data_IF_447275635663
#
_entry.id   IF_447275635663
#
_cell.length_a   1.000
_cell.length_b   1.000
_cell.length_c   1.000
_cell.angle_alpha   90.00
_cell.angle_beta   90.00
_cell.angle_gamma   90.00
#
_symmetry.space_group_name_H-M   'P 1'
#
loop_
_entity.id
_entity.type
_entity.pdbx_description
1 polymer ?
#
# COMPACT_ATOMS: atom_id res chain seq x y z
N UNK A 1 57.03 -38.29 -17.83
CA UNK A 1 56.56 -37.71 -19.63
C UNK A 1 56.53 -36.26 -19.47
N UNK A 2 57.66 -35.95 -20.43
CA UNK A 2 57.58 -34.61 -20.43
C UNK A 2 56.95 -34.19 -22.02
N UNK A 3 55.97 -33.49 -21.53
CA UNK A 3 55.12 -32.43 -22.66
C UNK A 3 56.07 -31.10 -23.93
N UNK A 4 56.96 -31.94 -24.58
CA UNK A 4 57.86 -30.60 -25.02
C UNK A 4 56.87 -29.61 -26.25
N UNK A 5 56.49 -28.59 -25.45
CA UNK A 5 55.68 -27.42 -26.09
C UNK A 5 56.33 -27.06 -27.07
N UNK A 6 55.63 -27.17 -28.56
CA UNK A 6 55.97 -26.79 -29.17
C UNK A 6 55.74 -25.25 -29.44
N UNK A 7 56.69 -24.05 -29.53
CA UNK A 7 56.38 -22.63 -29.82
C UNK A 7 56.15 -22.68 -30.76
N UNK A 8 55.02 -21.88 -31.84
CA UNK A 8 55.66 -21.63 -33.39
C UNK A 8 55.92 -20.77 -33.47
N UNK A 9 56.72 -21.36 -34.89
CA UNK A 9 57.90 -19.93 -35.49
C UNK A 9 57.16 -18.86 -36.31
N UNK A 10 57.42 -17.69 -35.82
CA UNK A 10 56.45 -16.46 -36.14
C UNK A 10 57.14 -16.56 -37.94
N UNK A 11 56.04 -16.64 -38.98
CA UNK A 11 55.81 -16.53 -39.39
C UNK A 11 56.73 -15.61 -40.55
N UNK A 12 57.20 -14.79 -40.34
CA UNK A 12 58.13 -13.75 -40.96
C UNK A 12 59.70 -13.64 -40.88
N UNK A 13 60.23 -14.51 -41.00
CA UNK A 13 61.27 -15.21 -41.09
C UNK A 13 62.12 -14.75 -42.73
N UNK A 14 62.61 -14.14 -43.32
CA UNK A 14 63.07 -14.56 -44.79
C UNK A 14 64.35 -15.84 -44.80
N UNK A 15 64.27 -17.04 -45.49
CA UNK A 15 64.75 -17.97 -45.67
C UNK A 15 66.26 -17.97 -45.32
N UNK A 16 67.12 -16.72 -46.08
CA UNK A 16 68.03 -16.31 -45.81
C UNK A 16 68.70 -16.29 -44.41
N UNK A 17 67.88 -15.86 -43.76
CA UNK A 17 68.30 -16.14 -42.13
C UNK A 17 68.23 -16.89 -40.98
N UNK A 18 68.84 -17.78 -41.26
CA UNK A 18 68.33 -19.05 -40.35
C UNK A 18 69.30 -19.22 -39.40
N UNK A 19 69.25 -18.51 -38.14
CA UNK A 19 69.50 -18.30 -36.79
C UNK A 19 69.77 -19.93 -36.13
N UNK A 20 70.70 -20.45 -35.73
CA UNK A 20 70.63 -21.63 -34.73
C UNK A 20 69.91 -21.40 -33.45
N UNK A 21 68.66 -22.04 -33.20
CA UNK A 21 68.39 -21.48 -31.67
C UNK A 21 69.00 -23.12 -31.14
N UNK A 22 69.35 -22.55 -29.61
CA UNK A 22 69.99 -22.67 -28.38
C UNK A 22 69.23 -23.12 -27.80
N UNK A 23 69.23 -24.00 -26.20
CA UNK A 23 68.22 -23.94 -25.24
C UNK A 23 68.99 -22.76 -24.53
N UNK A 24 68.00 -22.10 -23.51
CA UNK A 24 67.78 -21.30 -22.71
C UNK A 24 69.08 -20.97 -21.74
N UNK A 25 69.75 -22.03 -21.60
CA UNK A 25 70.91 -22.33 -20.57
C UNK A 25 72.14 -22.12 -21.29
N UNK A 26 71.98 -21.83 -22.95
CA UNK A 26 73.48 -21.50 -23.54
C UNK A 26 73.29 -19.96 -23.86
N UNK A 27 74.31 -19.35 -23.83
CA UNK A 27 74.56 -17.97 -23.58
C UNK A 27 74.63 -17.21 -24.93
N UNK A 28 73.61 -17.37 -25.78
CA UNK A 28 73.35 -16.66 -27.10
C UNK A 28 72.80 -14.86 -26.85
N UNK A 29 72.93 -14.16 -28.04
CA UNK A 29 72.88 -12.79 -27.23
C UNK A 29 71.54 -12.52 -26.91
N UNK A 30 70.57 -13.43 -27.08
CA UNK A 30 69.04 -12.69 -26.07
C UNK A 30 68.98 -13.53 -24.78
N UNK A 31 70.39 -13.99 -24.20
CA UNK A 31 69.83 -15.26 -23.18
C UNK A 31 69.30 -14.62 -22.21
N UNK A 32 69.62 -13.19 -21.75
CA UNK A 32 68.64 -12.62 -20.67
C UNK A 32 67.57 -12.34 -20.91
N UNK A 33 67.36 -11.92 -22.10
CA UNK A 33 65.49 -11.32 -21.95
C UNK A 33 65.05 -13.00 -22.18
N UNK A 34 65.35 -13.65 -22.75
CA UNK A 34 64.54 -14.94 -22.72
C UNK A 34 64.30 -15.81 -21.50
N UNK A 35 65.20 -15.65 -20.37
CA UNK A 35 65.14 -15.71 -19.03
C UNK A 35 64.12 -14.76 -18.15
N UNK A 36 64.07 -13.65 -18.81
CA UNK A 36 63.28 -12.54 -18.05
C UNK A 36 62.06 -12.63 -18.28
N UNK A 37 61.80 -13.77 -19.32
CA UNK A 37 60.14 -13.58 -20.11
C UNK A 37 59.18 -13.81 -18.39
N UNK A 38 58.81 -12.69 -18.34
CA UNK A 38 58.03 -12.13 -17.30
C UNK A 38 56.71 -13.65 -16.79
N UNK A 39 56.87 -14.32 -15.72
CA UNK A 39 56.15 -15.05 -15.31
C UNK A 39 55.24 -14.48 -14.40
N UNK A 40 54.16 -14.37 -15.17
CA UNK A 40 52.72 -13.63 -14.86
C UNK A 40 52.23 -14.62 -13.58
N UNK A 41 52.47 -13.79 -12.19
CA UNK A 41 51.77 -14.39 -10.80
C UNK A 41 50.50 -14.07 -11.25
N UNK A 42 49.44 -15.64 -11.70
CA UNK A 42 48.13 -16.00 -11.33
C UNK A 42 47.16 -15.89 -10.16
N UNK A 43 48.31 -15.43 -9.00
CA UNK A 43 48.07 -16.12 -7.61
C UNK A 43 46.82 -14.82 -7.55
N UNK A 44 47.33 -13.88 -7.97
CA UNK A 44 46.84 -12.53 -7.50
C UNK A 44 46.01 -11.70 -8.34
N UNK A 45 44.85 -11.95 -8.39
CA UNK A 45 43.77 -10.59 -9.18
C UNK A 45 44.08 -9.70 -8.18
N UNK A 46 44.19 -8.33 -9.39
CA UNK A 46 43.80 -7.15 -8.81
C UNK A 46 42.61 -6.43 -8.28
N UNK A 47 42.21 -6.46 -6.81
CA UNK A 47 40.84 -6.10 -6.64
C UNK A 47 41.14 -4.75 -6.56
N UNK A 48 39.61 -4.05 -6.28
CA UNK A 48 39.34 -2.69 -6.70
C UNK A 48 39.48 -2.25 -5.09
N UNK A 49 39.56 -0.85 -4.99
CA UNK A 49 40.17 -0.11 -3.73
C UNK A 49 38.52 -0.35 -2.79
N UNK A 50 37.60 -0.55 -3.14
CA UNK A 50 36.56 -1.03 -2.72
C UNK A 50 35.81 -2.22 -1.96
N UNK A 51 36.63 -3.13 -2.76
CA UNK A 51 36.82 -4.65 -2.42
C UNK A 51 37.78 -4.76 -1.01
N UNK A 52 38.93 -3.68 -1.28
CA UNK A 52 39.75 -4.09 -0.34
C UNK A 52 39.50 -3.11 1.59
N UNK A 53 38.43 -1.68 1.07
CA UNK A 53 38.39 -0.82 2.25
C UNK A 53 37.08 -1.84 2.84
N UNK A 54 36.10 -2.27 2.34
CA UNK A 54 34.80 -2.60 2.66
C UNK A 54 34.85 -4.33 2.65
N UNK A 55 35.18 -4.47 3.92
CA UNK A 55 35.39 -5.65 4.41
C UNK A 55 33.93 -6.55 4.74
N UNK A 56 33.37 -7.07 4.09
CA UNK A 56 32.01 -7.93 4.39
C UNK A 56 32.02 -8.41 5.77
N UNK A 57 31.11 -8.19 6.81
CA UNK A 57 30.67 -9.54 7.52
C UNK A 57 30.05 -9.72 7.85
N UNK A 58 29.56 -10.82 7.62
CA UNK A 58 28.26 -11.68 6.88
C UNK A 58 27.58 -12.74 8.29
N UNK A 59 28.10 -12.42 9.50
CA UNK A 59 27.65 -12.68 10.82
C UNK A 59 27.07 -11.27 11.30
N UNK A 60 27.72 -10.00 10.90
CA UNK A 60 27.01 -8.47 11.90
C UNK A 60 25.73 -8.74 11.70
N UNK A 61 25.40 -8.86 12.77
CA UNK A 61 23.97 -8.76 13.18
C UNK A 61 23.71 -6.92 13.50
N UNK A 62 22.51 -6.22 12.71
CA UNK A 62 22.87 -4.42 13.07
C UNK A 62 22.45 -4.31 14.57
N UNK A 63 22.83 -3.66 15.27
CA UNK A 63 22.94 -2.98 16.71
C UNK A 63 21.39 -2.73 17.14
N UNK A 64 20.23 -3.10 17.13
CA UNK A 64 18.77 -3.21 17.37
C UNK A 64 18.68 -1.95 18.40
N UNK A 65 19.24 -2.01 19.18
CA UNK A 65 19.14 -0.71 20.81
C UNK A 65 19.44 0.67 20.15
N UNK A 66 20.79 0.92 19.12
CA UNK A 66 21.18 1.76 19.06
C UNK A 66 19.84 2.54 17.64
N UNK A 67 19.60 1.43 17.34
CA UNK A 67 18.42 1.77 15.91
C UNK A 67 16.89 2.39 16.73
N UNK A 68 16.73 1.28 18.04
CA UNK A 68 15.71 1.96 18.93
C UNK A 68 15.77 2.99 19.47
N UNK A 69 16.82 3.52 19.64
CA UNK A 69 16.95 4.66 20.61
C UNK A 69 17.51 5.88 19.47
N UNK A 70 17.50 5.62 18.17
CA UNK A 70 17.62 6.69 17.22
C UNK A 70 16.51 7.01 16.76
N UNK A 71 15.58 5.96 16.26
CA UNK A 71 13.86 6.08 16.51
C UNK A 71 12.90 6.39 17.16
N UNK A 72 13.54 6.26 18.55
CA UNK A 72 12.75 7.31 19.61
C UNK A 72 13.00 8.79 19.81
N UNK A 73 14.19 9.07 19.45
CA UNK A 73 14.55 9.80 19.48
C UNK A 73 13.79 11.30 18.27
N UNK A 74 13.89 10.68 16.95
CA UNK A 74 13.06 10.94 16.19
C UNK A 74 11.27 11.10 16.28
N UNK A 75 10.78 10.07 16.68
CA UNK A 75 9.53 9.89 16.97
C UNK A 75 8.71 11.23 17.31
N UNK A 76 9.23 11.63 17.87
CA UNK A 76 8.72 12.67 19.13
C UNK A 76 8.06 13.03 20.09
N UNK A 77 6.85 13.93 20.15
CA UNK A 77 5.61 14.07 20.80
C UNK A 77 4.71 13.17 19.88
N UNK A 78 3.91 12.12 20.15
CA UNK A 78 2.60 11.90 19.54
C UNK A 78 1.55 13.25 19.74
N UNK A 79 0.50 12.98 18.65
CA UNK A 79 -0.46 13.76 18.43
C UNK A 79 -1.20 13.89 19.34
N UNK A 80 -1.28 13.13 20.36
CA UNK A 80 -2.64 12.85 21.36
C UNK A 80 -1.94 14.01 22.49
N UNK A 81 -0.79 14.25 22.38
CA UNK A 81 -0.67 15.22 23.71
C UNK A 81 -0.69 16.72 23.20
N UNK A 82 -0.52 16.67 21.76
CA UNK A 82 -0.26 17.87 21.19
C UNK A 82 -1.89 18.71 20.87
N UNK A 83 -3.25 17.79 20.54
CA UNK A 83 -4.42 18.25 19.64
C UNK A 83 -5.35 17.63 20.87
N UNK A 84 -5.39 16.41 21.46
CA UNK A 84 -6.23 16.26 22.25
C UNK A 84 -6.75 17.08 23.38
N UNK A 85 -8.04 17.48 23.82
CA UNK A 85 -8.63 17.36 24.73
C UNK A 85 -8.93 16.64 25.83
N UNK A 86 -8.24 16.46 26.85
CA UNK A 86 -9.04 15.84 27.78
C UNK A 86 -9.36 14.22 27.59
N UNK A 87 -7.89 13.71 27.06
CA UNK A 87 -7.83 12.45 26.84
C UNK A 87 -9.77 12.01 25.79
N UNK A 88 -10.06 13.03 24.45
CA UNK A 88 -11.08 12.48 24.39
C UNK A 88 -11.29 11.50 22.96
N UNK A 89 -12.06 10.43 23.00
CA UNK A 89 -11.80 9.64 21.54
C UNK A 89 -11.91 10.66 20.35
N UNK A 90 -11.70 10.41 19.08
CA UNK A 90 -11.63 11.27 18.28
C UNK A 90 -12.64 11.30 17.61
N UNK A 91 -13.84 10.31 17.51
CA UNK A 91 -14.74 9.91 17.28
C UNK A 91 -15.80 9.89 18.46
N UNK A 92 -15.84 10.64 19.16
CA UNK A 92 -17.06 11.07 20.05
C UNK A 92 -17.98 11.85 19.96
N UNK A 93 -18.20 12.71 18.71
CA UNK A 93 -19.13 13.58 18.09
C UNK A 93 -19.22 13.09 17.03
N UNK A 94 -20.42 12.48 16.93
CA UNK A 94 -20.88 12.42 15.28
C UNK A 94 -21.69 12.59 14.64
N UNK A 95 -22.73 13.25 15.31
CA UNK A 95 -24.19 13.37 15.51
C UNK A 95 -24.14 15.34 15.04
N UNK A 96 -24.32 16.30 14.36
CA UNK A 96 -24.76 17.39 13.71
C UNK A 96 -26.05 17.64 15.16
N UNK A 97 -25.99 19.04 14.82
CA UNK A 97 -26.95 19.88 15.63
C UNK A 97 -27.97 19.56 14.53
N UNK A 98 -27.96 19.93 13.75
CA UNK A 98 -28.99 19.66 12.44
C UNK A 98 -29.73 17.88 12.56
N UNK A 99 -29.17 16.95 12.67
CA UNK A 99 -29.23 15.89 12.56
C UNK A 99 -30.19 15.46 13.96
N UNK A 100 -29.99 15.92 15.21
CA UNK A 100 -30.33 16.02 16.26
C UNK A 100 -31.51 16.81 16.10
N UNK A 101 -32.17 17.77 15.44
CA UNK A 101 -32.90 18.89 15.76
C UNK A 101 -33.97 18.04 14.64
N UNK A 102 -33.87 17.64 13.59
CA UNK A 102 -34.92 17.25 12.09
C UNK A 102 -35.18 15.40 12.27
N UNK A 103 -34.12 14.90 12.93
CA UNK A 103 -33.82 13.45 13.07
C UNK A 103 -34.43 12.42 14.35
N UNK A 104 -34.18 13.92 15.11
CA UNK A 104 -34.27 13.01 16.69
C UNK A 104 -35.13 13.84 17.61
N UNK A 105 -35.61 14.79 17.21
CA UNK A 105 -35.97 15.62 17.49
C UNK A 105 -35.95 16.75 18.77
N UNK A 106 -34.77 16.71 18.51
CA UNK A 106 -34.03 17.26 20.08
C UNK A 106 -34.50 17.66 21.55
N UNK A 107 -34.87 16.46 21.79
CA UNK A 107 -35.71 16.64 22.71
C UNK A 107 -34.65 15.46 23.82
N UNK A 108 -33.83 16.71 24.85
CA UNK A 108 -33.77 15.89 25.74
C UNK A 108 -33.86 16.63 27.34
N UNK A 109 -34.40 15.49 28.23
CA UNK A 109 -35.08 15.98 29.40
C UNK A 109 -34.49 16.22 30.13
N UNK A 110 -32.78 15.83 30.15
CA UNK A 110 -31.71 15.91 31.39
C UNK A 110 -30.76 17.13 30.91
N UNK A 111 -31.29 18.02 29.73
CA UNK A 111 -30.49 19.75 29.51
C UNK A 111 -31.29 20.41 29.96
N UNK A 112 -31.28 21.55 30.30
CA UNK A 112 -31.50 23.04 29.86
C UNK A 112 -31.93 23.65 28.54
N UNK A 113 -33.00 23.64 27.70
CA UNK A 113 -33.36 23.99 26.99
C UNK A 113 -33.01 25.35 25.89
N UNK A 114 -32.27 26.38 26.96
CA UNK A 114 -31.64 27.54 27.13
C UNK A 114 -31.33 28.05 28.08
N UNK A 115 -30.04 29.04 27.86
CA UNK A 115 -28.97 29.47 28.47
C UNK A 115 -29.53 30.06 29.92
N UNK A 116 -29.20 29.52 31.14
CA UNK A 116 -29.87 30.75 32.03
C UNK A 116 -29.06 31.51 33.20
N UNK A 117 -29.19 32.39 33.93
CA UNK A 117 -28.23 33.11 34.92
C UNK A 117 -27.83 32.41 36.02
N UNK A 118 -27.02 32.03 36.49
CA UNK A 118 -27.23 31.76 37.84
C UNK A 118 -26.46 33.12 38.90
N UNK A 119 -27.21 33.09 39.44
CA UNK A 119 -26.81 34.62 40.46
C UNK A 119 -25.67 33.97 41.63
N UNK A 120 -26.24 33.04 42.08
CA UNK A 120 -25.08 32.40 42.62
C UNK A 120 -23.48 32.30 42.39
N UNK A 121 -23.87 32.19 41.29
CA UNK A 121 -22.13 31.20 40.18
C UNK A 121 -21.88 32.71 39.79
N UNK A 122 -22.59 33.62 39.97
CA UNK A 122 -22.86 34.83 38.38
C UNK A 122 -22.07 33.97 37.35
N UNK A 123 -22.58 33.47 36.77
CA UNK A 123 -22.56 32.97 34.99
C UNK A 123 -23.75 32.87 34.41
N UNK A 124 -23.29 32.53 33.22
CA UNK A 124 -24.70 31.97 32.00
C UNK A 124 -24.28 30.20 32.49
N UNK A 125 -25.12 29.66 32.94
CA UNK A 125 -25.16 28.50 32.78
C UNK A 125 -25.33 27.79 31.49
N UNK A 126 -25.07 26.50 31.02
CA UNK A 126 -24.51 26.47 30.05
C UNK A 126 -26.37 25.57 28.85
N UNK A 127 -26.20 26.11 27.80
CA UNK A 127 -27.56 25.42 27.22
C UNK A 127 -27.19 24.19 26.50
N UNK A 128 -28.64 23.49 25.99
CA UNK A 128 -28.37 22.28 25.26
C UNK A 128 -27.54 22.26 23.73
N UNK A 129 -26.97 23.23 23.61
CA UNK A 129 -26.08 23.30 22.24
C UNK A 129 -24.60 23.02 23.36
N UNK A 130 -24.54 23.55 24.15
CA UNK A 130 -23.26 23.47 25.18
C UNK A 130 -22.22 22.33 25.49
N UNK A 131 -23.52 21.20 25.51
CA UNK A 131 -23.47 19.84 25.86
C UNK A 131 -22.88 19.06 24.69
N UNK A 132 -22.22 18.18 24.92
CA UNK A 132 -21.72 17.47 23.50
C UNK A 132 -23.01 16.19 23.70
N UNK A 133 -23.16 15.79 22.46
CA UNK A 133 -24.24 14.60 21.98
C UNK A 133 -23.20 13.43 22.07
N UNK A 134 -23.32 12.52 23.02
CA UNK A 134 -23.11 11.40 23.16
C UNK A 134 -23.91 10.28 22.69
N UNK A 135 -23.87 9.85 21.45
CA UNK A 135 -24.80 8.80 20.81
C UNK A 135 -24.41 8.03 19.55
N UNK A 136 -24.84 7.63 19.09
CA UNK A 136 -24.73 6.35 17.86
C UNK A 136 -24.56 7.60 16.78
N UNK A 137 -24.03 7.51 15.48
CA UNK A 137 -24.30 8.19 14.81
C UNK A 137 -25.85 7.68 13.79
N UNK A 138 -26.48 8.17 13.06
CA UNK A 138 -27.56 8.37 12.52
C UNK A 138 -27.63 7.99 11.21
N UNK A 139 -27.04 6.35 10.78
CA UNK A 139 -26.67 5.81 9.94
C UNK A 139 -27.67 5.43 8.60
N UNK A 140 -28.95 5.39 8.71
CA UNK A 140 -30.09 5.47 7.55
C UNK A 140 -29.75 4.24 6.64
N UNK A 141 -29.23 2.64 7.09
CA UNK A 141 -28.87 1.72 6.80
C UNK A 141 -27.40 2.21 5.74
N UNK A 142 -26.81 3.43 5.40
CA UNK A 142 -25.67 3.78 4.42
C UNK A 142 -24.60 2.50 4.84
N UNK A 143 -23.59 2.38 5.95
CA UNK A 143 -22.89 1.91 6.47
C UNK A 143 -23.25 0.32 5.87
N UNK A 144 -24.19 -0.17 6.07
CA UNK A 144 -24.79 -1.45 5.82
C UNK A 144 -24.64 -2.13 4.44
N UNK A 145 -25.38 -0.92 3.63
CA UNK A 145 -24.90 -1.19 2.33
C UNK A 145 -23.84 -0.77 1.70
N UNK A 146 -22.93 -0.15 2.44
CA UNK A 146 -21.27 -0.31 1.62
C UNK A 146 -20.92 -1.36 2.00
N UNK A 147 -20.88 -1.75 3.41
CA UNK A 147 -20.39 -2.77 3.96
C UNK A 147 -20.49 -4.12 3.60
N UNK A 148 -22.12 -4.58 2.68
CA UNK A 148 -22.11 -5.52 1.74
C UNK A 148 -21.54 -4.94 0.42
N UNK A 149 -21.21 -3.88 -0.31
CA UNK A 149 -20.41 -3.56 -1.56
C UNK A 149 -19.31 -3.77 -1.05
N UNK A 150 -18.49 -3.52 0.12
CA UNK A 150 -17.42 -3.74 0.02
C UNK A 150 -16.71 -5.41 0.54
N UNK A 151 -17.58 -6.65 1.01
CA UNK A 151 -17.76 -7.76 0.92
C UNK A 151 -18.00 -8.88 -0.38
N UNK A 152 -18.92 -7.71 -1.28
CA UNK A 152 -18.85 -8.33 -2.55
C UNK A 152 -17.73 -8.63 -3.05
N UNK A 153 -17.98 -10.00 -3.69
CA UNK A 153 -16.39 -10.06 -4.83
C UNK A 153 -16.55 -9.45 -6.02
N UNK A 154 -15.39 -8.71 -6.33
CA UNK A 154 -14.81 -8.23 -7.59
C UNK A 154 -15.54 -9.21 -8.75
N UNK A 155 -16.01 -8.74 -9.58
CA UNK A 155 -16.66 -9.24 -10.95
C UNK A 155 -15.26 -10.00 -11.50
N UNK A 156 -15.52 -10.99 -11.37
CA UNK A 156 -14.47 -12.39 -12.09
C UNK A 156 -13.90 -11.67 -13.50
N UNK A 157 -12.46 -12.15 -13.67
CA UNK A 157 -11.63 -11.51 -14.88
C UNK A 157 -11.97 -11.66 -16.44
N UNK A 158 -13.36 -12.43 -16.54
CA UNK A 158 -14.05 -12.25 -17.99
C UNK A 158 -15.63 -12.16 -17.46
N UNK A 159 -16.40 -11.76 -16.54
CA UNK A 159 -17.30 -10.97 -17.22
C UNK A 159 -17.28 -9.73 -18.14
N UNK A 160 -18.21 -9.81 -19.31
CA UNK A 160 -18.65 -8.58 -20.48
C UNK A 160 -19.68 -7.81 -19.40
N UNK A 161 -19.69 -6.60 -19.89
CA UNK A 161 -20.85 -5.88 -19.31
C UNK A 161 -22.35 -6.19 -19.82
N UNK A 162 -22.39 -6.78 -20.96
CA UNK A 162 -23.54 -7.51 -21.18
C UNK A 162 -24.18 -8.30 -20.71
N UNK A 163 -23.09 -9.24 -19.77
CA UNK A 163 -23.11 -10.63 -19.07
C UNK A 163 -23.42 -10.09 -17.66
N UNK A 164 -23.31 -8.56 -17.05
CA UNK A 164 -23.22 -8.29 -15.72
C UNK A 164 -24.44 -7.99 -15.69
N UNK A 165 -24.95 -7.09 -17.13
CA UNK A 165 -26.45 -6.05 -16.96
C UNK A 165 -27.47 -7.36 -17.16
N UNK A 166 -27.68 -8.30 -17.87
CA UNK A 166 -28.69 -9.05 -17.80
C UNK A 166 -28.27 -10.48 -17.03
N UNK A 167 -28.27 -9.79 -15.41
CA UNK A 167 -28.51 -11.74 -14.94
C UNK A 167 -29.37 -12.17 -15.07
N UNK A 168 -29.47 -13.34 -14.48
CA UNK A 168 -30.76 -14.49 -14.62
C UNK A 168 -31.63 -14.18 -13.67
N UNK A 169 -32.59 -13.87 -13.28
CA UNK A 169 -33.16 -13.57 -12.36
C UNK A 169 -33.91 -14.85 -12.09
N UNK A 170 -33.82 -14.38 -10.19
CA UNK A 170 -34.42 -15.50 -9.60
C UNK A 170 -35.17 -16.43 -10.24
N UNK A 171 -35.29 -17.75 -9.46
CA UNK A 171 -36.42 -18.88 -9.92
C UNK A 171 -37.67 -17.94 -9.55
N UNK A 172 -38.11 -17.58 -8.51
CA UNK A 172 -39.36 -16.86 -7.64
C UNK A 172 -39.61 -15.86 -8.46
N UNK A 173 -38.66 -14.94 -9.70
CA UNK A 173 -38.99 -13.80 -10.75
C UNK A 173 -39.85 -14.42 -11.66
N UNK A 174 -40.11 -15.85 -11.66
CA UNK A 174 -41.12 -16.87 -13.02
C UNK A 174 -41.98 -16.03 -12.61
N UNK A 175 -42.89 -15.08 -13.06
CA UNK A 175 -44.14 -14.82 -12.82
C UNK A 175 -44.80 -15.44 -12.47
N UNK A 176 -46.07 -15.57 -11.46
CA UNK A 176 -47.40 -16.33 -11.71
C UNK A 176 -48.46 -15.40 -12.53
N UNK A 177 -48.83 -15.82 -13.66
CA UNK A 177 -49.61 -15.55 -14.76
C UNK A 177 -50.66 -14.40 -14.10
N UNK A 178 -50.28 -13.05 -14.18
CA UNK A 178 -51.23 -11.98 -13.72
C UNK A 178 -52.25 -11.96 -14.78
N UNK A 179 -53.90 -12.30 -13.99
CA UNK A 179 -54.90 -12.09 -15.05
C UNK A 179 -54.79 -10.34 -15.12
N UNK A 180 -54.94 -10.07 -16.44
CA UNK A 180 -56.34 -8.49 -16.43
C UNK A 180 -57.16 -8.28 -15.58
N UNK A 181 -56.71 -7.53 -14.89
CA UNK A 181 -57.80 -6.85 -13.59
C UNK A 181 -59.23 -6.44 -14.83
N UNK A 182 -60.25 -6.66 -14.76
CA UNK A 182 -61.43 -6.53 -15.69
C UNK A 182 -61.41 -4.75 -15.39
N UNK A 183 -61.81 -4.08 -16.39
CA UNK A 183 -62.51 -2.74 -16.46
C UNK A 183 -63.40 -3.00 -16.53
N UNK A 184 -64.24 -2.37 -15.26
CA UNK A 184 -65.66 -2.01 -14.80
C UNK A 184 -66.58 -1.27 -16.10
N UNK A 185 -67.28 -2.10 -16.68
CA UNK A 185 -67.95 -1.40 -17.83
C UNK A 185 -68.27 0.39 -17.77
N UNK A 186 -68.21 1.39 -18.68
CA UNK A 186 -68.80 2.63 -18.10
C UNK A 186 -70.41 2.63 -18.05
N UNK A 187 -70.39 3.36 -17.00
CA UNK A 187 -72.00 3.47 -16.04
C UNK A 187 -72.79 4.25 -16.92
N UNK A 188 -73.83 3.26 -17.98
CA UNK A 188 -75.04 4.08 -18.63
C UNK A 188 -75.66 5.24 -17.77
N UNK A 189 -75.28 6.33 -18.63
CA UNK A 189 -76.01 7.88 -17.70
C UNK A 189 -77.61 7.07 -17.65
N UNK A 190 -78.68 7.56 -16.87
CA UNK A 190 -79.57 6.99 -16.70
C UNK A 190 -80.63 8.40 -17.72
N UNK A 191 -81.71 7.86 -18.41
CA UNK A 191 -82.16 8.41 -19.50
C UNK A 191 -83.32 9.38 -18.57
N UNK A 192 -83.05 10.42 -19.36
CA UNK A 192 -84.35 11.14 -18.99
C UNK A 192 -85.63 11.13 -18.56
N UNK A 193 -86.52 11.07 -17.53
CA UNK A 193 -87.48 11.01 -18.15
C UNK A 193 -88.00 12.31 -17.96
N UNK A 194 -88.92 11.74 -19.16
CA UNK A 194 -89.62 13.34 -19.27
C UNK A 194 -91.13 13.53 -18.85
#
# INVERSE_FOLDING_TARGET
MFSTAVNPQPLSTPSWQVETKYSTKVLTGNWVEERRKFTRDTDKTPQSIYGKEYIPFPDHRPDQISRWYGKRKVEGLPYKHLITHHQEPPHRYLISTYDDHYNRHGYNPGLPPLRTWNGQKLLWLPEKSDFPLLAPPTNYGLYEQLKQRWLAPKAGLKQSTYTSSYPRPPLCAMSCREHAIPVPPHRLHPVPHF
#
